data_IF_405967284270
#
_entry.id   IF_405967284270
#
_cell.length_a   1.000
_cell.length_b   1.000
_cell.length_c   1.000
_cell.angle_alpha   90.00
_cell.angle_beta   90.00
_cell.angle_gamma   90.00
#
_symmetry.space_group_name_H-M   'P 1'
#
loop_
_entity.id
_entity.type
_entity.pdbx_description
1 polymer ?
#
# COMPACT_ATOMS: atom_id res chain seq x y z
N UNK A 1 -1.80 -22.83 -10.88
CA UNK A 1 0.00 -22.27 -11.06
C UNK A 1 0.90 -23.85 -11.93
N UNK A 2 0.39 -25.01 -12.21
CA UNK A 2 0.96 -25.56 -12.72
C UNK A 2 1.94 -25.55 -13.76
N UNK A 3 1.95 -24.50 -14.38
CA UNK A 3 2.99 -23.81 -15.68
C UNK A 3 3.87 -22.84 -15.10
N UNK A 4 4.11 -23.12 -13.82
CA UNK A 4 4.90 -21.74 -13.22
C UNK A 4 6.00 -22.85 -12.31
N UNK A 5 6.13 -24.06 -12.01
CA UNK A 5 6.89 -25.02 -11.07
C UNK A 5 8.11 -24.48 -11.07
N UNK A 6 8.96 -24.54 -10.54
CA UNK A 6 10.49 -24.39 -10.73
C UNK A 6 10.82 -23.05 -11.64
N UNK A 7 9.97 -22.52 -12.00
CA UNK A 7 9.97 -20.54 -12.59
C UNK A 7 10.02 -19.69 -11.58
N UNK A 8 10.99 -19.47 -10.54
CA UNK A 8 10.81 -18.65 -9.06
C UNK A 8 10.85 -17.22 -10.03
N UNK A 9 11.69 -16.84 -10.49
CA UNK A 9 11.39 -15.48 -11.58
C UNK A 9 10.24 -15.47 -12.03
N UNK A 10 9.92 -16.06 -12.44
CA UNK A 10 8.09 -16.05 -13.50
C UNK A 10 6.89 -16.15 -12.67
N UNK A 11 7.13 -16.54 -11.54
CA UNK A 11 6.47 -16.66 -10.04
C UNK A 11 6.23 -15.44 -9.41
N UNK A 12 7.46 -14.51 -9.13
CA UNK A 12 7.23 -13.21 -8.83
C UNK A 12 7.02 -12.32 -9.38
N UNK A 13 7.26 -11.67 -11.17
CA UNK A 13 6.77 -11.55 -11.95
C UNK A 13 5.15 -11.32 -11.77
N UNK A 14 4.75 -12.76 -12.18
CA UNK A 14 2.95 -12.71 -12.24
C UNK A 14 2.33 -12.50 -10.93
N UNK A 15 3.24 -12.68 -10.04
CA UNK A 15 2.74 -12.82 -8.24
C UNK A 15 2.01 -11.12 -8.69
N UNK A 16 3.32 -10.24 -8.79
CA UNK A 16 3.29 -8.92 -8.50
C UNK A 16 2.53 -7.61 -9.78
N UNK A 17 2.65 -8.07 -11.22
CA UNK A 17 1.42 -7.52 -11.76
C UNK A 17 -0.13 -8.20 -10.92
N UNK A 18 -0.41 -9.63 -10.66
CA UNK A 18 -1.43 -9.68 -10.29
C UNK A 18 -1.75 -8.85 -8.96
N UNK A 19 -1.11 -8.82 -8.27
CA UNK A 19 -1.42 -8.01 -6.94
C UNK A 19 -1.26 -6.38 -7.85
N UNK A 20 -0.49 -5.88 -8.65
CA UNK A 20 -0.88 -4.59 -9.20
C UNK A 20 -2.32 -4.40 -9.80
N UNK A 21 -2.82 -5.20 -10.15
CA UNK A 21 -3.87 -5.51 -11.04
C UNK A 21 -5.42 -5.68 -9.95
N UNK A 22 -5.31 -6.35 -9.13
CA UNK A 22 -5.97 -6.60 -8.00
C UNK A 22 -6.84 -7.82 -8.53
N UNK A 23 -6.12 -8.88 -8.73
CA UNK A 23 -6.29 -10.07 -9.49
C UNK A 23 -5.64 -11.45 -9.08
N UNK A 24 -5.83 -12.32 -9.42
CA UNK A 24 -5.84 -13.92 -9.08
C UNK A 24 -4.41 -13.87 -10.02
N UNK A 25 -3.86 -14.84 -9.06
CA UNK A 25 -2.28 -15.28 -10.01
C UNK A 25 -3.32 -16.12 -11.02
N UNK A 26 -4.11 -17.56 -10.98
CA UNK A 26 -5.05 -18.22 -12.04
C UNK A 26 -5.43 -16.96 -13.03
N UNK A 27 -5.86 -16.18 -13.13
CA UNK A 27 -6.77 -14.98 -13.88
C UNK A 27 -5.34 -14.59 -14.78
N UNK A 28 -4.68 -14.49 -14.19
CA UNK A 28 -3.64 -13.57 -14.83
C UNK A 28 -2.83 -14.15 -15.47
N UNK A 29 -2.71 -15.81 -15.31
CA UNK A 29 -2.21 -16.54 -16.05
C UNK A 29 -3.19 -17.24 -17.17
N UNK A 30 -4.35 -16.81 -16.89
CA UNK A 30 -4.91 -17.17 -18.19
C UNK A 30 -5.18 -16.00 -19.54
N UNK A 31 -4.71 -14.53 -18.86
CA UNK A 31 -4.60 -14.07 -20.19
C UNK A 31 -3.12 -13.31 -20.68
N UNK A 32 -2.17 -13.59 -19.73
CA UNK A 32 -1.23 -13.62 -20.05
C UNK A 32 0.09 -15.35 -20.21
N UNK A 33 -0.62 -16.18 -20.02
CA UNK A 33 -0.01 -17.86 -19.98
C UNK A 33 -0.08 -17.94 -21.51
N UNK A 34 1.63 -18.29 -21.71
CA UNK A 34 2.22 -18.85 -22.91
C UNK A 34 2.56 -17.31 -23.43
N UNK A 35 2.49 -16.20 -23.37
CA UNK A 35 3.45 -14.92 -23.77
C UNK A 35 4.88 -15.21 -23.05
N UNK A 36 5.89 -14.39 -24.06
CA UNK A 36 7.15 -14.05 -23.73
C UNK A 36 7.61 -13.12 -22.94
N UNK A 37 8.66 -13.48 -22.06
CA UNK A 37 8.68 -12.76 -20.94
C UNK A 37 9.33 -10.94 -21.79
N UNK A 38 9.51 -11.33 -22.79
CA UNK A 38 9.81 -9.64 -23.50
C UNK A 38 9.09 -8.91 -23.79
N UNK A 39 7.78 -9.40 -24.22
CA UNK A 39 6.24 -9.23 -23.87
C UNK A 39 5.92 -8.91 -22.50
N UNK A 40 5.85 -9.69 -21.58
CA UNK A 40 5.04 -9.67 -20.52
C UNK A 40 5.72 -8.71 -19.39
N UNK A 41 6.61 -8.18 -19.68
CA UNK A 41 7.68 -7.31 -18.39
C UNK A 41 7.27 -5.47 -19.36
N UNK A 42 6.91 -5.29 -20.36
CA UNK A 42 6.49 -3.87 -20.82
C UNK A 42 5.02 -3.96 -19.94
N UNK A 43 4.21 -5.17 -20.40
CA UNK A 43 2.80 -4.56 -19.42
C UNK A 43 2.79 -5.13 -18.35
N UNK A 44 4.13 -5.58 -17.38
CA UNK A 44 4.05 -5.13 -15.85
C UNK A 44 4.63 -3.45 -15.83
N UNK A 45 5.25 -3.53 -16.62
CA UNK A 45 5.84 -1.52 -16.43
C UNK A 45 4.58 -0.62 -16.71
N UNK A 46 3.71 -1.19 -17.41
CA UNK A 46 3.08 -0.40 -17.87
C UNK A 46 1.93 -0.10 -16.84
N UNK A 47 1.29 -1.62 -16.15
CA UNK A 47 0.76 -1.57 -15.18
C UNK A 47 0.94 -0.91 -13.73
N UNK A 48 2.72 -1.62 -13.56
CA UNK A 48 3.13 -0.71 -12.27
C UNK A 48 2.70 0.81 -12.53
N UNK A 49 3.44 1.76 -13.66
CA UNK A 49 3.31 2.92 -13.43
C UNK A 49 1.87 3.30 -13.76
N UNK A 50 0.69 3.07 -14.30
CA UNK A 50 -0.88 3.37 -13.96
C UNK A 50 -1.02 3.27 -12.79
N UNK A 51 -0.66 2.11 -11.64
CA UNK A 51 -1.21 2.12 -10.23
C UNK A 51 -0.44 2.79 -9.20
N UNK A 52 1.16 2.92 -9.84
CA UNK A 52 2.04 3.83 -8.53
C UNK A 52 2.26 5.55 -9.35
N UNK A 53 1.58 5.67 -10.00
CA UNK A 53 1.73 7.30 -10.57
C UNK A 53 0.92 8.05 -9.61
N UNK A 54 -0.60 7.98 -9.70
CA UNK A 54 -1.30 8.79 -8.79
C UNK A 54 -0.67 8.94 -7.59
N UNK A 55 -0.41 7.99 -6.57
CA UNK A 55 0.12 7.53 -5.35
C UNK A 55 1.54 8.76 -5.12
N UNK A 56 2.30 8.48 -6.24
CA UNK A 56 3.65 9.37 -6.05
C UNK A 56 2.53 10.77 -6.53
N UNK A 57 2.25 11.18 -7.24
CA UNK A 57 1.72 12.28 -7.20
C UNK A 57 1.05 13.33 -6.13
N UNK A 58 0.13 12.09 -5.80
CA UNK A 58 -0.47 12.44 -4.20
C UNK A 58 0.35 13.29 -3.07
N UNK A 59 1.23 11.54 -3.01
CA UNK A 59 2.92 11.89 -2.12
C UNK A 59 3.07 13.72 -2.46
N UNK A 60 3.64 13.69 -3.53
CA UNK A 60 4.38 14.97 -3.72
C UNK A 60 3.52 16.46 -3.46
N UNK A 61 2.25 15.77 -3.92
CA UNK A 61 1.42 17.02 -3.13
C UNK A 61 1.43 17.43 -2.03
N UNK A 62 1.08 16.19 -1.35
CA UNK A 62 1.20 16.72 0.26
C UNK A 62 2.51 17.04 0.53
N UNK A 63 3.71 16.45 0.35
CA UNK A 63 4.96 16.90 0.52
C UNK A 63 5.41 18.18 0.36
N UNK A 64 4.45 19.01 -0.79
CA UNK A 64 4.51 20.37 -1.28
C UNK A 64 3.89 21.35 -0.18
N UNK A 65 2.70 20.50 0.34
CA UNK A 65 1.89 21.29 1.14
C UNK A 65 1.76 21.02 2.41
N UNK A 66 3.10 21.27 3.52
CA UNK A 66 2.94 20.98 4.70
C UNK A 66 2.19 21.76 5.54
N UNK A 67 1.03 22.45 5.41
CA UNK A 67 -0.30 23.12 5.76
C UNK A 67 -0.78 22.15 6.34
N UNK A 68 -1.17 21.17 4.83
CA UNK A 68 -2.46 20.50 4.92
C UNK A 68 -2.01 19.12 5.83
N UNK A 69 -0.40 18.74 6.01
CA UNK A 69 -0.23 17.82 6.92
C UNK A 69 -0.19 18.46 8.14
N UNK A 70 -0.20 18.94 8.53
CA UNK A 70 0.33 19.59 9.96
C UNK A 70 -1.63 19.74 10.44
N UNK A 71 -2.47 20.36 9.69
CA UNK A 71 -3.76 20.19 10.06
C UNK A 71 -4.09 18.68 10.30
N UNK A 72 -4.14 17.85 9.19
CA UNK A 72 -4.37 16.02 9.65
C UNK A 72 -3.51 15.88 11.09
N UNK A 73 -2.07 15.93 11.25
CA UNK A 73 -2.03 16.04 12.43
C UNK A 73 -2.24 16.38 13.52
N UNK A 74 -2.68 17.66 13.62
CA UNK A 74 -3.64 18.55 14.85
C UNK A 74 -4.95 17.20 15.30
N UNK A 75 -5.57 17.27 13.63
CA UNK A 75 -6.90 16.39 14.45
C UNK A 75 -6.57 15.58 14.85
N UNK A 76 -5.76 14.41 14.40
CA UNK A 76 -5.12 13.15 14.94
C UNK A 76 -4.64 13.36 16.28
N UNK A 77 -4.61 14.24 16.38
CA UNK A 77 -3.44 14.39 17.84
C UNK A 77 -4.60 14.84 18.74
N UNK A 78 -5.74 15.64 18.57
CA UNK A 78 -6.90 15.69 18.94
C UNK A 78 -7.90 14.87 19.26
N UNK A 79 -7.87 13.96 18.71
CA UNK A 79 -8.55 12.37 18.51
C UNK A 79 -7.86 11.39 19.63
N UNK A 80 -6.84 11.40 19.45
CA UNK A 80 -5.67 10.61 20.40
C UNK A 80 -5.83 10.86 21.90
N UNK A 81 -6.04 12.44 21.79
CA UNK A 81 -5.78 12.61 23.21
C UNK A 81 -7.10 12.78 23.74
N UNK A 82 -8.63 12.87 23.19
CA UNK A 82 -9.51 12.77 23.68
C UNK A 82 -9.93 11.31 24.12
N UNK A 83 -9.23 10.08 23.48
CA UNK A 83 -9.20 8.66 23.80
C UNK A 83 -8.25 8.94 25.08
N UNK A 84 -6.94 9.29 24.77
CA UNK A 84 -5.74 8.93 25.87
C UNK A 84 -6.10 9.52 27.22
N UNK A 85 -6.43 11.54 27.34
CA UNK A 85 -6.53 11.66 28.83
C UNK A 85 -7.56 11.44 29.63
N UNK A 86 -8.75 10.49 29.41
CA UNK A 86 -9.14 9.91 30.37
C UNK A 86 -8.59 9.07 30.78
N UNK A 87 -7.95 8.44 30.46
CA UNK A 87 -7.79 6.51 30.86
C UNK A 87 -6.00 6.79 31.45
N UNK A 88 -5.55 7.91 31.11
CA UNK A 88 -4.30 8.48 31.93
C UNK A 88 -4.75 9.21 33.01
N UNK A 89 -5.81 10.07 33.20
CA UNK A 89 -6.12 10.19 34.07
C UNK A 89 -6.73 9.53 35.29
N UNK A 90 -7.59 8.50 34.91
CA UNK A 90 -7.41 7.25 35.83
C UNK A 90 -6.78 6.76 36.46
N UNK A 91 -5.28 6.32 35.26
CA UNK A 91 -4.58 5.65 36.12
C UNK A 91 -3.77 6.38 37.02
N UNK A 92 -3.51 7.86 36.82
CA UNK A 92 -3.03 8.83 37.58
C UNK A 92 -3.83 8.87 38.92
N UNK A 93 -5.05 8.83 39.18
CA UNK A 93 -5.74 8.25 40.47
C UNK A 93 -5.24 6.97 41.03
N UNK A 94 -5.36 6.06 40.34
CA UNK A 94 -5.15 4.29 41.04
C UNK A 94 -3.81 4.53 41.51
N UNK A 95 -2.95 5.21 40.63
CA UNK A 95 -1.82 5.67 41.68
C UNK A 95 -0.87 6.65 43.05
N UNK A 96 -2.33 7.04 42.91
CA UNK A 96 -2.35 8.30 43.82
C UNK A 96 -1.82 9.11 43.27
N UNK A 97 -1.16 9.37 42.02
CA UNK A 97 -0.47 11.08 41.52
C UNK A 97 -1.47 11.96 41.07
N UNK A 98 -1.27 13.14 41.39
CA UNK A 98 -2.29 14.68 41.19
C UNK A 98 -1.20 14.38 39.90
#
# INVERSE_FOLDING_TARGET
EAGLEGRAEARNLVAIYAALADESVEKVLTEVGGKQFSEFKPMLVERAVEKLSPISAEMRRLLNDKSEIDRVLEGGAERARAIAAPILKHTYEIVGLK
#
